data_IF_437599295585
#
_entry.id   IF_437599295585
#
_cell.length_a   1.000
_cell.length_b   1.000
_cell.length_c   1.000
_cell.angle_alpha   90.00
_cell.angle_beta   90.00
_cell.angle_gamma   90.00
#
_symmetry.space_group_name_H-M   'P 1'
#
loop_
_entity.id
_entity.type
_entity.pdbx_description
1 polymer ?
#
# COMPACT_ATOMS: atom_id res chain seq x y z
N UNK A 1 2.24 -0.37 -50.07
CA UNK A 1 2.27 -1.85 -50.18
C UNK A 1 1.91 -2.72 -49.07
N UNK A 2 0.13 -2.19 -48.04
CA UNK A 2 -0.33 -3.36 -48.43
C UNK A 2 -0.06 -4.65 -48.45
N UNK A 3 -1.05 -5.37 -47.32
CA UNK A 3 -1.24 -6.42 -47.02
C UNK A 3 -1.57 -6.16 -45.16
N UNK A 4 -2.68 -6.75 -44.86
CA UNK A 4 -4.17 -7.37 -44.74
C UNK A 4 -4.18 -8.59 -44.66
N UNK A 5 -5.08 -9.44 -43.81
CA UNK A 5 -5.64 -10.50 -43.49
C UNK A 5 -6.23 -10.17 -41.99
N UNK A 6 -6.98 -9.86 -41.54
CA UNK A 6 -9.04 -10.81 -41.18
C UNK A 6 -8.74 -12.27 -40.80
N UNK A 7 -9.28 -11.72 -39.62
CA UNK A 7 -10.54 -13.08 -39.55
C UNK A 7 -10.07 -14.37 -38.66
N UNK A 8 -10.33 -14.64 -37.76
CA UNK A 8 -11.47 -15.85 -36.95
C UNK A 8 -12.09 -15.46 -35.81
N UNK A 9 -13.60 -14.98 -35.72
CA UNK A 9 -14.63 -15.55 -34.85
C UNK A 9 -14.91 -16.74 -34.63
N UNK A 10 -14.89 -17.53 -33.52
CA UNK A 10 -15.66 -18.91 -33.14
C UNK A 10 -16.63 -18.48 -32.30
N UNK A 11 -17.89 -18.33 -32.21
CA UNK A 11 -18.99 -18.51 -31.57
C UNK A 11 -19.13 -20.44 -31.37
N UNK A 12 -18.94 -20.54 -30.11
CA UNK A 12 -19.60 -21.85 -29.79
C UNK A 12 -20.92 -21.99 -28.41
N UNK A 13 -22.37 -21.47 -29.04
CA UNK A 13 -23.31 -21.99 -27.86
C UNK A 13 -23.42 -23.67 -28.46
N UNK A 14 -24.33 -23.88 -27.47
CA UNK A 14 -25.05 -24.80 -26.99
C UNK A 14 -25.31 -25.25 -25.63
N UNK A 15 -26.74 -25.05 -24.91
CA UNK A 15 -27.85 -25.23 -25.04
C UNK A 15 -28.23 -26.87 -24.73
N UNK A 16 -29.52 -25.93 -23.96
CA UNK A 16 -30.83 -26.32 -23.61
C UNK A 16 -30.76 -27.71 -22.12
N UNK A 17 -31.57 -27.44 -21.14
CA UNK A 17 -32.67 -27.56 -20.68
C UNK A 17 -32.93 -29.27 -20.27
N UNK A 18 -33.03 -29.15 -18.98
CA UNK A 18 -33.92 -30.70 -18.31
C UNK A 18 -34.33 -30.32 -17.20
N UNK A 19 -35.91 -30.21 -17.27
CA UNK A 19 -36.74 -30.04 -16.50
C UNK A 19 -37.21 -31.20 -15.98
N UNK A 20 -37.14 -31.47 -14.76
CA UNK A 20 -37.52 -32.82 -13.38
C UNK A 20 -38.51 -32.47 -12.79
N UNK A 21 -39.61 -32.81 -12.38
CA UNK A 21 -40.93 -32.61 -11.52
C UNK A 21 -40.60 -33.35 -9.98
N UNK A 22 -41.55 -32.72 -9.27
CA UNK A 22 -41.97 -32.90 -8.04
C UNK A 22 -42.27 -34.15 -7.52
N UNK A 23 -42.05 -34.84 -6.75
CA UNK A 23 -43.82 -35.13 -5.98
C UNK A 23 -43.23 -35.02 -4.50
N UNK A 24 -44.66 -34.26 -3.65
CA UNK A 24 -44.94 -34.08 -2.67
C UNK A 24 -44.83 -35.45 -1.68
N UNK A 25 -44.68 -35.74 -0.41
CA UNK A 25 -45.28 -36.14 1.08
C UNK A 25 -44.75 -35.30 1.75
N UNK A 26 -45.67 -35.37 3.08
CA UNK A 26 -45.91 -34.73 4.15
C UNK A 26 -44.96 -35.48 5.38
N UNK A 27 -44.57 -34.97 5.92
CA UNK A 27 -44.82 -34.95 7.72
C UNK A 27 -43.87 -34.06 8.80
N UNK A 28 -44.48 -33.18 9.53
CA UNK A 28 -44.13 -33.28 10.92
C UNK A 28 -43.09 -33.67 11.59
N UNK A 29 -42.55 -32.56 12.12
CA UNK A 29 -41.39 -32.29 13.37
C UNK A 29 -40.96 -31.34 13.81
N UNK A 30 -41.73 -30.91 14.76
CA UNK A 30 -41.02 -29.53 15.58
C UNK A 30 -39.67 -29.71 15.79
N UNK A 31 -38.74 -29.30 15.75
CA UNK A 31 -37.17 -29.11 16.39
C UNK A 31 -37.06 -27.86 15.59
N UNK A 32 -37.07 -26.38 16.17
CA UNK A 32 -36.68 -25.31 15.75
C UNK A 32 -34.73 -25.65 16.19
N UNK A 33 -34.14 -25.33 14.82
CA UNK A 33 -32.95 -25.41 14.75
C UNK A 33 -32.18 -24.32 15.67
N UNK A 34 -30.99 -24.14 16.14
CA UNK A 34 -30.16 -23.24 17.14
C UNK A 34 -30.03 -21.61 15.88
N UNK A 35 -30.05 -20.60 16.61
CA UNK A 35 -29.92 -19.37 15.55
C UNK A 35 -28.07 -19.56 14.93
N UNK A 36 -28.36 -19.75 14.09
CA UNK A 36 -27.15 -19.58 13.29
C UNK A 36 -26.86 -17.61 13.64
N UNK A 37 -26.18 -17.32 14.49
CA UNK A 37 -25.74 -15.88 14.38
C UNK A 37 -24.84 -15.45 13.81
N UNK A 38 -25.54 -14.60 12.58
CA UNK A 38 -24.79 -14.22 11.35
C UNK A 38 -23.69 -13.50 12.02
N UNK A 39 -22.69 -14.20 11.16
CA UNK A 39 -21.48 -13.85 11.53
C UNK A 39 -21.66 -12.45 10.39
N UNK A 40 -20.98 -11.45 11.42
CA UNK A 40 -20.96 -9.75 10.53
C UNK A 40 -20.08 -9.72 9.45
N UNK A 41 -20.02 -9.29 8.20
CA UNK A 41 -18.33 -9.39 7.79
C UNK A 41 -17.46 -8.93 8.41
N UNK A 42 -16.33 -9.11 8.62
CA UNK A 42 -15.30 -8.86 9.17
C UNK A 42 -14.96 -7.90 8.17
N UNK A 43 -15.24 -6.33 8.30
CA UNK A 43 -14.13 -5.44 8.17
C UNK A 43 -13.19 -5.47 8.73
N UNK A 44 -12.05 -5.97 8.47
CA UNK A 44 -10.74 -5.55 9.14
C UNK A 44 -10.14 -6.04 8.62
N UNK A 45 -9.06 -5.87 7.44
CA UNK A 45 -8.02 -6.31 6.76
C UNK A 45 -6.69 -5.05 7.59
N UNK A 46 -7.44 -4.21 8.04
CA UNK A 46 -6.08 -3.38 8.34
C UNK A 46 -5.88 -3.76 9.77
N UNK A 47 -6.49 -3.97 10.59
CA UNK A 47 -6.08 -4.36 12.28
C UNK A 47 -5.63 -5.60 12.31
N UNK A 48 -5.76 -6.78 11.18
CA UNK A 48 -5.18 -7.82 11.02
C UNK A 48 -3.83 -7.82 10.99
N UNK A 49 -3.86 -7.10 9.27
CA UNK A 49 -2.24 -7.07 9.11
C UNK A 49 -0.94 -6.52 10.13
N UNK A 50 -1.86 -5.26 10.61
CA UNK A 50 -0.86 -4.76 11.79
C UNK A 50 -0.46 -5.33 13.39
N UNK A 51 -1.55 -6.40 13.08
CA UNK A 51 -1.34 -7.45 14.61
C UNK A 51 -0.65 -8.83 13.98
N UNK A 52 -0.52 -9.15 12.83
CA UNK A 52 0.71 -10.38 12.30
C UNK A 52 2.10 -9.77 12.38
N UNK A 53 2.27 -7.76 12.38
CA UNK A 53 3.33 -7.35 12.22
C UNK A 53 4.20 -7.65 13.55
N UNK A 54 3.37 -7.49 14.41
CA UNK A 54 4.04 -7.57 16.14
C UNK A 54 4.41 -9.05 16.81
N UNK A 55 4.09 -10.03 16.10
CA UNK A 55 4.79 -10.98 16.14
C UNK A 55 6.45 -11.68 15.49
N UNK A 56 7.18 -11.70 16.09
CA UNK A 56 8.85 -11.86 15.73
C UNK A 56 8.76 -13.82 15.15
N UNK A 57 7.81 -13.83 14.10
CA UNK A 57 7.60 -14.72 13.19
C UNK A 57 8.55 -14.71 11.87
N UNK A 58 8.50 -16.02 11.55
CA UNK A 58 8.66 -15.77 9.73
C UNK A 58 7.94 -15.46 9.14
N UNK A 59 8.40 -14.41 8.02
CA UNK A 59 7.08 -14.10 7.24
C UNK A 59 7.39 -14.73 6.11
N UNK A 60 5.91 -14.89 5.25
CA UNK A 60 5.88 -14.96 3.82
C UNK A 60 6.93 -14.22 2.74
N UNK A 61 7.11 -14.73 2.18
CA UNK A 61 8.01 -13.30 0.68
C UNK A 61 6.47 -12.25 0.40
N UNK A 62 5.47 -12.68 0.19
CA UNK A 62 4.26 -12.18 0.09
C UNK A 62 3.96 -11.10 1.23
N UNK A 63 3.94 -11.36 2.11
CA UNK A 63 4.02 -10.61 3.48
C UNK A 63 4.58 -9.47 3.48
N UNK A 64 6.06 -9.80 3.19
CA UNK A 64 7.05 -9.05 2.81
C UNK A 64 7.02 -7.92 1.70
N UNK A 65 6.55 -8.14 0.98
CA UNK A 65 6.30 -7.40 -0.26
C UNK A 65 5.33 -6.33 -0.21
N UNK A 66 4.17 -6.95 0.41
CA UNK A 66 2.97 -6.26 1.02
C UNK A 66 3.56 -4.98 2.08
N UNK A 67 4.24 -5.44 2.78
CA UNK A 67 5.64 -4.28 3.51
C UNK A 67 5.91 -3.20 2.81
N UNK A 68 6.36 -3.76 1.83
CA UNK A 68 7.41 -2.89 1.17
C UNK A 68 6.20 -1.96 0.61
N UNK A 69 5.42 -2.59 -0.81
CA UNK A 69 4.51 -1.50 -1.13
C UNK A 69 3.89 -0.74 -0.35
N UNK A 70 3.56 -1.20 1.24
CA UNK A 70 2.78 -0.01 1.60
C UNK A 70 3.67 1.19 2.22
N UNK A 71 4.88 0.99 2.39
CA UNK A 71 6.18 1.80 2.90
C UNK A 71 6.70 2.34 1.59
N UNK A 72 6.80 1.70 0.57
CA UNK A 72 7.17 2.65 -0.76
C UNK A 72 5.76 3.85 -0.71
N UNK A 73 4.62 3.17 -0.91
CA UNK A 73 3.52 4.41 -0.83
C UNK A 73 3.14 5.66 0.18
N UNK A 74 3.62 4.96 1.41
CA UNK A 74 3.80 6.10 2.79
C UNK A 74 4.91 7.10 2.61
N UNK A 75 6.39 6.62 1.97
CA UNK A 75 7.42 7.44 1.74
C UNK A 75 7.28 8.41 0.18
N UNK A 76 6.31 7.62 -0.18
CA UNK A 76 5.77 8.69 -1.72
C UNK A 76 5.03 9.60 -0.92
N UNK A 77 4.43 9.97 0.27
CA UNK A 77 3.77 10.94 0.70
C UNK A 77 4.63 12.29 0.87
N UNK A 78 5.57 11.94 0.94
CA UNK A 78 6.95 13.23 1.46
C UNK A 78 7.53 13.21 0.12
N UNK A 79 7.95 12.40 -0.45
CA UNK A 79 8.76 12.64 -1.88
C UNK A 79 8.09 12.49 -3.13
N UNK A 80 7.03 12.17 -3.19
CA UNK A 80 6.18 12.26 -4.44
C UNK A 80 4.89 13.65 -4.62
N UNK A 81 3.96 12.44 -3.94
CA UNK A 81 2.59 13.30 -3.55
C UNK A 81 2.15 13.40 -2.48
N UNK A 82 1.58 14.51 -2.20
CA UNK A 82 1.41 14.26 -0.48
C UNK A 82 0.16 13.51 -0.28
N UNK A 83 0.01 13.18 1.19
CA UNK A 83 -1.59 12.60 1.66
C UNK A 83 -2.60 13.43 0.72
N UNK A 84 -3.75 13.37 0.47
CA UNK A 84 -4.71 13.97 -0.49
C UNK A 84 -5.77 15.02 0.61
N UNK A 85 -5.68 16.09 -0.07
CA UNK A 85 -6.37 17.25 0.50
C UNK A 85 -7.71 17.74 0.11
N UNK A 86 -8.56 18.29 1.25
CA UNK A 86 -10.01 18.78 1.07
C UNK A 86 -9.65 20.52 1.10
N UNK A 87 -10.84 21.12 1.13
CA UNK A 87 -10.79 22.64 0.33
C UNK A 87 -10.50 23.44 1.02
N UNK A 88 -10.46 22.84 2.77
CA UNK A 88 -10.57 23.40 3.87
C UNK A 88 -8.73 23.89 4.09
N UNK A 89 -8.36 25.34 4.25
CA UNK A 89 -7.16 25.77 4.24
C UNK A 89 -7.28 26.39 6.08
N UNK A 90 -5.29 26.54 5.94
CA UNK A 90 -5.17 27.22 7.08
C UNK A 90 -3.96 27.88 6.57
N UNK A 91 -3.66 29.24 7.04
CA UNK A 91 -2.14 29.94 6.53
C UNK A 91 -1.45 29.80 8.45
N UNK A 92 -0.64 29.28 7.85
CA UNK A 92 0.67 29.07 8.98
C UNK A 92 1.94 29.67 8.38
N UNK A 93 2.73 30.42 9.23
CA UNK A 93 3.96 31.29 8.84
C UNK A 93 3.77 31.39 7.73
N UNK A 94 2.84 32.22 6.69
CA UNK A 94 2.80 32.78 5.56
C UNK A 94 2.71 31.85 4.65
N UNK A 95 2.34 30.68 5.02
CA UNK A 95 1.97 29.08 4.35
C UNK A 95 0.92 28.78 4.35
N UNK A 96 0.15 28.23 2.73
CA UNK A 96 -1.28 27.70 3.06
C UNK A 96 -1.33 26.45 2.98
N UNK A 97 -2.00 25.55 3.82
CA UNK A 97 -1.76 24.34 3.93
C UNK A 97 -3.53 24.12 4.05
N UNK A 98 -3.73 22.91 3.37
CA UNK A 98 -4.80 22.27 3.44
C UNK A 98 -5.25 21.09 4.59
N UNK A 99 -6.18 20.98 4.74
CA UNK A 99 -6.53 19.81 5.48
C UNK A 99 -6.91 18.43 4.92
N UNK A 100 -5.97 17.45 5.27
CA UNK A 100 -5.71 16.28 4.68
C UNK A 100 -7.34 15.45 4.83
N UNK A 101 -7.53 14.93 3.62
CA UNK A 101 -8.56 14.55 3.58
C UNK A 101 -8.23 12.83 3.22
N UNK A 102 -7.89 12.06 4.56
CA UNK A 102 -7.35 10.70 3.84
C UNK A 102 -8.42 9.77 5.43
N UNK A 103 -8.91 8.67 5.01
CA UNK A 103 -9.06 8.04 6.14
C UNK A 103 -8.58 7.53 7.29
N UNK A 104 -8.26 7.53 8.12
CA UNK A 104 -7.50 7.91 9.32
C UNK A 104 -6.53 8.10 9.52
N UNK A 105 -6.31 9.39 9.17
CA UNK A 105 -5.37 10.50 9.36
C UNK A 105 -5.89 11.69 9.64
N UNK A 106 -6.51 11.66 11.14
CA UNK A 106 -6.78 12.93 11.42
C UNK A 106 -6.56 13.59 11.87
N UNK A 107 -5.06 13.47 12.71
CA UNK A 107 -3.78 14.43 13.26
C UNK A 107 -2.98 13.98 13.20
N UNK A 108 -2.20 14.62 13.54
CA UNK A 108 -0.44 14.22 13.07
C UNK A 108 0.26 13.00 13.73
N UNK A 109 -0.68 12.76 15.21
CA UNK A 109 -0.15 11.36 16.10
C UNK A 109 -0.80 10.51 14.85
N UNK A 110 -2.02 10.29 14.51
CA UNK A 110 -2.26 8.73 13.54
C UNK A 110 -1.16 8.99 12.13
N UNK A 111 -0.78 10.14 12.08
CA UNK A 111 0.04 9.81 10.57
C UNK A 111 1.59 9.21 11.20
N UNK A 112 1.81 10.12 12.80
CA UNK A 112 3.01 9.40 13.60
C UNK A 112 3.17 7.83 13.68
N UNK A 113 1.71 7.15 13.91
CA UNK A 113 1.60 6.15 14.63
C UNK A 113 1.75 5.20 13.36
N UNK A 114 1.00 5.56 12.44
CA UNK A 114 1.02 5.04 10.92
C UNK A 114 2.57 4.72 10.63
N UNK A 115 3.18 5.72 10.36
CA UNK A 115 4.76 5.45 9.96
C UNK A 115 5.45 5.10 10.89
N UNK A 116 5.61 4.84 12.42
CA UNK A 116 5.89 3.64 12.93
C UNK A 116 5.30 2.31 12.78
N UNK A 117 4.49 1.73 12.56
CA UNK A 117 3.66 0.76 11.79
C UNK A 117 5.26 0.41 10.71
N UNK A 118 5.69 1.01 10.09
CA UNK A 118 6.55 0.44 8.77
C UNK A 118 8.03 0.88 8.88
N UNK A 119 8.27 1.92 9.77
CA UNK A 119 9.65 2.51 9.22
C UNK A 119 10.26 2.65 11.12
N UNK A 120 11.41 2.59 11.11
CA UNK A 120 12.16 3.02 12.40
C UNK A 120 12.00 4.11 12.91
N UNK A 121 11.94 4.66 14.18
CA UNK A 121 12.13 5.65 14.72
C UNK A 121 12.55 6.75 14.11
N UNK A 122 13.70 6.79 13.83
CA UNK A 122 14.98 7.54 13.15
C UNK A 122 14.54 7.83 11.47
N UNK A 123 13.57 7.12 11.00
CA UNK A 123 13.10 7.25 9.86
C UNK A 123 11.93 7.93 9.52
N UNK A 124 10.84 7.98 10.60
CA UNK A 124 9.59 8.76 11.47
C UNK A 124 10.16 9.98 11.14
N UNK A 125 11.13 10.10 12.00
CA UNK A 125 11.21 11.42 12.86
C UNK A 125 12.09 12.35 11.45
N UNK A 126 12.94 11.84 10.03
CA UNK A 126 13.23 12.52 8.90
C UNK A 126 12.37 12.46 8.05
N UNK A 127 11.62 11.60 7.96
CA UNK A 127 10.54 11.99 6.94
C UNK A 127 9.51 13.08 7.36
N UNK A 128 9.51 13.26 9.13
CA UNK A 128 8.26 14.41 9.57
C UNK A 128 9.32 15.47 9.26
N UNK A 129 10.50 15.68 9.52
CA UNK A 129 11.45 17.19 9.52
C UNK A 129 11.64 17.48 8.00
N UNK A 130 10.89 16.63 6.54
CA UNK A 130 10.87 17.10 5.12
C UNK A 130 10.34 18.64 5.27
N UNK A 131 11.12 19.16 4.56
CA UNK A 131 10.73 20.58 4.29
C UNK A 131 11.07 21.52 5.50
N UNK A 132 11.72 21.01 6.34
CA UNK A 132 12.69 21.99 7.25
C UNK A 132 11.89 22.89 8.15
N UNK A 133 12.36 23.61 8.34
CA UNK A 133 11.20 25.14 8.77
C UNK A 133 10.03 25.41 8.55
N UNK A 134 9.37 24.37 7.38
CA UNK A 134 8.11 24.59 6.64
C UNK A 134 7.85 22.63 6.45
N UNK A 135 7.69 22.25 7.51
CA UNK A 135 7.10 20.68 7.54
C UNK A 135 5.94 20.42 6.24
N UNK A 136 6.32 19.47 5.84
CA UNK A 136 4.75 18.88 4.82
C UNK A 136 3.42 18.46 5.33
N UNK A 137 3.76 18.16 6.76
CA UNK A 137 2.28 17.71 7.60
C UNK A 137 2.44 18.86 8.92
N UNK A 138 1.64 19.22 9.19
CA UNK A 138 1.36 19.99 10.49
C UNK A 138 0.19 19.71 11.28
N UNK A 139 0.33 19.51 12.38
CA UNK A 139 -0.89 19.78 13.49
C UNK A 139 -1.41 21.18 13.37
N UNK A 140 -2.90 21.30 13.27
CA UNK A 140 -3.20 22.75 13.58
C UNK A 140 -4.59 22.41 14.32
N UNK A 141 -4.30 22.77 16.20
CA UNK A 141 -5.88 22.37 16.44
C UNK A 141 -6.54 21.20 16.97
N UNK A 142 -5.23 20.27 16.68
CA UNK A 142 -5.52 18.78 16.70
C UNK A 142 -6.35 18.36 15.23
N UNK A 143 -5.72 19.01 14.17
CA UNK A 143 -5.99 18.73 12.73
C UNK A 143 -4.70 18.67 12.04
N UNK A 144 -5.02 17.47 10.93
CA UNK A 144 -3.92 16.90 10.32
C UNK A 144 -3.90 18.28 9.10
N UNK A 145 -3.20 18.78 8.31
CA UNK A 145 -2.77 19.76 7.49
C UNK A 145 -1.61 19.52 6.49
N UNK A 146 -1.56 19.39 5.36
CA UNK A 146 -0.62 19.07 4.43
C UNK A 146 -0.48 20.44 3.69
N UNK A 147 0.95 20.86 3.62
CA UNK A 147 1.80 22.15 2.30
C UNK A 147 1.43 20.79 1.23
N UNK A 148 0.60 21.39 0.23
CA UNK A 148 0.77 20.79 -1.13
C UNK A 148 1.59 20.83 -1.83
N UNK A 149 2.12 19.50 -2.38
CA UNK A 149 3.58 19.60 -2.80
C UNK A 149 3.70 18.02 -3.57
N UNK A 150 4.05 18.00 -4.98
CA UNK A 150 4.41 17.06 -5.59
C UNK A 150 5.89 17.21 -6.69
N UNK A 151 6.40 15.96 -6.64
CA UNK A 151 7.21 15.47 -7.66
C UNK A 151 6.73 14.70 -8.72
N UNK A 152 7.30 15.44 -10.34
CA UNK A 152 7.49 14.21 -11.27
C UNK A 152 8.35 12.47 -11.01
N UNK A 153 7.76 11.37 -10.99
CA UNK A 153 8.76 10.45 -11.08
C UNK A 153 9.50 10.57 -12.03
N UNK A 154 10.81 10.16 -11.60
CA UNK A 154 11.96 10.35 -13.12
C UNK A 154 11.65 9.36 -13.64
N UNK A 155 11.86 10.31 -15.13
CA UNK A 155 10.91 9.23 -16.53
C UNK A 155 12.49 8.15 -16.90
N UNK A 156 13.44 8.44 -16.36
CA UNK A 156 15.18 7.56 -16.57
C UNK A 156 14.96 6.48 -15.69
N UNK A 157 13.47 6.09 -15.06
CA UNK A 157 13.41 4.96 -14.11
C UNK A 157 12.49 4.17 -14.92
N UNK A 158 12.42 3.15 -15.05
CA UNK A 158 11.88 1.83 -16.16
C UNK A 158 11.51 0.42 -15.36
N UNK A 159 11.44 -0.14 -15.75
CA UNK A 159 10.57 -1.60 -14.59
C UNK A 159 11.25 -1.96 -13.60
N UNK A 160 10.86 -1.95 -12.18
CA UNK A 160 11.44 -2.42 -11.24
C UNK A 160 11.47 -4.21 -10.98
N UNK A 161 11.96 -4.94 -10.55
CA UNK A 161 12.09 -6.11 -9.83
C UNK A 161 12.44 -6.54 -8.91
N UNK A 162 11.41 -6.50 -7.92
CA UNK A 162 11.83 -7.06 -6.39
C UNK A 162 11.78 -8.20 -5.63
N UNK A 163 12.96 -8.92 -5.38
CA UNK A 163 13.43 -9.69 -4.42
C UNK A 163 13.13 -9.52 -3.48
N UNK A 164 12.62 -10.52 -2.48
CA UNK A 164 12.71 -10.91 -0.74
C UNK A 164 13.81 -11.63 -0.35
N UNK A 165 14.87 -11.33 0.28
CA UNK A 165 15.69 -12.52 1.04
C UNK A 165 15.63 -12.37 2.33
N UNK A 166 15.55 -13.44 2.51
CA UNK A 166 15.66 -14.02 4.44
C UNK A 166 17.12 -13.69 5.06
N UNK A 167 17.65 -12.75 5.44
CA UNK A 167 19.14 -12.66 5.75
C UNK A 167 19.37 -13.15 7.37
N UNK A 168 17.93 -12.82 8.09
CA UNK A 168 18.20 -13.36 9.64
C UNK A 168 16.83 -14.08 10.27
N UNK A 169 17.05 -14.27 11.19
CA UNK A 169 15.60 -15.35 12.04
C UNK A 169 14.77 -14.31 12.14
N UNK A 170 14.98 -13.13 11.92
CA UNK A 170 14.20 -11.23 12.36
C UNK A 170 14.97 -10.42 11.03
N UNK A 171 15.09 -10.87 10.37
CA UNK A 171 15.42 -10.01 9.41
C UNK A 171 15.41 -10.54 8.09
N UNK A 172 14.82 -9.22 7.00
CA UNK A 172 14.80 -9.95 5.41
C UNK A 172 15.35 -8.71 4.48
N UNK A 173 15.72 -8.63 3.84
CA UNK A 173 15.87 -7.29 2.59
C UNK A 173 15.00 -7.51 1.29
N UNK A 174 14.66 -6.53 1.24
CA UNK A 174 13.62 -6.50 -0.11
C UNK A 174 14.84 -5.76 -1.08
N UNK A 175 15.18 -6.47 -1.63
CA UNK A 175 16.37 -5.75 -2.94
C UNK A 175 15.66 -5.61 -4.19
N UNK A 176 15.72 -4.41 -4.57
CA UNK A 176 14.77 -3.57 -5.53
C UNK A 176 16.12 -3.39 -6.96
N UNK A 177 15.89 -3.69 -8.12
CA UNK A 177 16.58 -3.75 -9.46
C UNK A 177 15.38 -3.05 -9.97
N UNK A 178 15.95 -1.30 -10.91
CA UNK A 178 15.22 -0.96 -11.23
C UNK A 178 16.20 -0.30 -12.77
N UNK A 179 15.47 -0.77 -14.07
CA UNK A 179 16.00 -0.45 -15.11
C UNK A 179 16.20 1.41 -15.59
N UNK A 180 17.21 1.39 -15.76
CA UNK A 180 17.78 2.62 -16.01
C UNK A 180 17.52 2.90 -17.69
N UNK A 181 16.60 3.99 -18.42
CA UNK A 181 16.29 4.47 -19.18
C UNK A 181 17.11 5.52 -20.30
N UNK A 182 16.97 5.20 -21.51
CA UNK A 182 17.97 6.78 -21.86
C UNK A 182 16.93 7.66 -22.21
N UNK A 183 17.68 8.26 -22.83
CA UNK A 183 17.10 10.21 -22.72
C UNK A 183 15.65 10.26 -23.40
N UNK A 184 14.90 8.82 -24.28
CA UNK A 184 14.03 8.81 -25.18
C UNK A 184 12.94 7.95 -24.00
N UNK A 185 13.51 7.23 -23.07
CA UNK A 185 12.51 6.05 -22.25
C UNK A 185 11.92 4.95 -22.94
N UNK A 186 13.19 4.82 -24.01
CA UNK A 186 12.56 3.56 -25.01
C UNK A 186 13.43 2.59 -24.72
N UNK A 187 15.09 2.66 -24.24
CA UNK A 187 16.05 1.54 -24.15
C UNK A 187 16.48 1.55 -23.05
N UNK A 188 16.54 0.03 -22.52
CA UNK A 188 17.41 0.17 -21.37
C UNK A 188 19.04 -0.33 -21.28
N UNK A 189 19.82 1.13 -20.36
CA UNK A 189 20.92 1.18 -20.55
C UNK A 189 21.50 1.05 -19.44
N UNK A 190 21.27 0.63 -18.38
CA UNK A 190 21.85 0.29 -17.36
C UNK A 190 20.31 -0.54 -15.97
N UNK A 191 21.10 -0.56 -14.99
CA UNK A 191 20.39 -0.99 -13.75
C UNK A 191 20.99 -0.43 -12.78
N UNK A 192 20.05 0.46 -11.54
CA UNK A 192 20.10 0.42 -9.77
C UNK A 192 20.05 -0.75 -9.04
N UNK A 193 20.31 -0.94 -8.48
CA UNK A 193 20.11 -1.58 -7.07
C UNK A 193 20.35 -1.13 -6.22
N UNK A 194 18.81 -1.76 -4.80
CA UNK A 194 18.80 -1.38 -3.40
C UNK A 194 18.59 -2.39 -2.91
N UNK A 195 18.83 -2.29 -1.65
CA UNK A 195 18.45 -3.65 -0.73
C UNK A 195 17.84 -2.55 0.78
N UNK A 196 16.94 -2.58 1.14
CA UNK A 196 16.31 -2.29 1.84
C UNK A 196 16.06 -3.13 3.13
N UNK A 197 16.35 -2.81 4.13
CA UNK A 197 16.64 -3.75 5.32
C UNK A 197 14.78 -3.99 5.99
N UNK A 198 14.54 -5.06 6.48
CA UNK A 198 13.60 -5.16 6.88
C UNK A 198 13.04 -5.94 8.13
N UNK A 199 13.48 -5.57 9.31
CA UNK A 199 13.47 -6.14 10.41
C UNK A 199 12.64 -5.88 11.83
N UNK A 200 12.55 -7.21 12.75
CA UNK A 200 11.88 -7.28 13.86
C UNK A 200 12.81 -6.27 15.15
N UNK A 201 11.65 -4.87 15.18
CA UNK A 201 12.44 -4.18 16.07
C UNK A 201 11.97 -3.58 17.29
N UNK A 202 12.27 -3.78 18.38
CA UNK A 202 11.48 -3.98 19.41
C UNK A 202 10.56 -5.24 19.84
N UNK A 203 8.56 -4.18 19.02
CA UNK A 203 7.79 -5.31 19.24
C UNK A 203 7.18 -5.88 17.67
N UNK A 204 7.72 -5.09 16.77
CA UNK A 204 7.14 -5.40 15.11
C UNK A 204 7.88 -5.14 14.11
N UNK A 205 7.83 -5.25 12.86
CA UNK A 205 8.79 -5.27 11.60
C UNK A 205 8.27 -3.83 11.24
N UNK A 206 9.56 -3.53 10.67
CA UNK A 206 10.02 -2.17 10.22
C UNK A 206 11.27 -2.05 9.29
N UNK A 207 10.89 -1.23 8.65
CA UNK A 207 12.05 -1.17 7.41
C UNK A 207 12.73 0.17 8.05
N UNK A 208 14.04 -0.16 8.36
CA UNK A 208 15.33 0.49 9.15
C UNK A 208 16.46 1.43 7.95
N UNK A 209 15.94 1.36 6.64
CA UNK A 209 16.41 2.24 5.86
C UNK A 209 15.61 2.12 4.52
N UNK A 210 14.84 3.10 3.86
CA UNK A 210 14.38 3.14 3.00
C UNK A 210 14.54 4.82 2.48
N UNK A 211 14.35 4.41 0.83
CA UNK A 211 14.50 5.59 0.17
C UNK A 211 13.14 5.59 -1.00
N UNK A 212 13.04 6.91 -2.00
CA UNK A 212 12.26 6.27 -3.47
C UNK A 212 13.27 6.20 -4.36
N UNK A 213 12.99 4.91 -5.00
CA UNK A 213 13.63 4.35 -6.43
C UNK A 213 12.89 5.14 -7.59
N UNK A 214 12.33 5.52 -7.80
CA UNK A 214 11.50 6.28 -9.10
C UNK A 214 11.67 7.71 -9.16
#
# INVERSE_FOLDING_TARGET
MRFWRLLAVLLCLWGLAGCGALPAAEQSGDEAPPAVEAAAPETDGGLSAAMLERESRTLTEEEVRAAYDRAETAYGWFYLETLPSGPQTQEVDGWTYERVDYPGMENLADLQAYLRGLFSEEMVDDLLAVGGSHPLYRDVDGVLYVLPSGRERDPSKGAAVIQVEHTGETAYSVDVTVDLLDENGETVTGVECYAFPYEFVEDHWVFTDFRMVY
#
